data_IF_708644676239
#
_entry.id   IF_708644676239
#
_cell.length_a   1.000
_cell.length_b   1.000
_cell.length_c   1.000
_cell.angle_alpha   90.00
_cell.angle_beta   90.00
_cell.angle_gamma   90.00
#
_symmetry.space_group_name_H-M   'P 1'
#
loop_
_entity.id
_entity.type
_entity.pdbx_description
1 polymer ?
#
# COMPACT_ATOMS: atom_id res chain seq x y z
N UNK A 1 -22.62 -3.98 -14.27
CA UNK A 1 -23.45 -3.56 -13.45
C UNK A 1 -22.19 -2.37 -12.20
N UNK A 2 -22.91 -1.28 -12.43
CA UNK A 2 -22.05 -0.33 -11.52
C UNK A 2 -22.57 -0.88 -9.89
N UNK A 3 -21.75 -1.48 -9.11
CA UNK A 3 -21.58 -1.46 -7.76
C UNK A 3 -21.77 -0.02 -7.21
N UNK A 4 -22.51 0.03 -6.17
CA UNK A 4 -22.29 1.04 -5.67
C UNK A 4 -21.22 1.39 -4.54
N UNK A 5 -20.47 2.66 -4.69
CA UNK A 5 -19.37 2.91 -3.57
C UNK A 5 -19.26 2.90 -2.67
N UNK A 6 -18.34 1.67 -2.54
CA UNK A 6 -17.93 0.98 -1.65
C UNK A 6 -17.53 1.74 -0.04
N UNK A 7 -17.76 1.64 1.21
CA UNK A 7 -17.73 2.38 2.14
C UNK A 7 -16.19 2.30 2.41
N UNK A 8 -15.42 3.53 2.99
CA UNK A 8 -13.95 3.33 3.42
C UNK A 8 -14.41 3.36 5.55
N UNK A 9 -13.51 1.83 5.23
CA UNK A 9 -13.56 1.31 6.97
C UNK A 9 -12.03 0.91 7.40
N UNK A 10 -11.97 1.38 8.92
CA UNK A 10 -10.89 1.50 9.75
C UNK A 10 -10.86 0.10 10.29
N UNK A 11 -11.51 -1.17 10.01
CA UNK A 11 -10.84 -2.24 10.42
C UNK A 11 -9.83 -2.78 10.88
N UNK A 12 -9.04 -2.56 9.95
CA UNK A 12 -7.57 -3.28 9.29
C UNK A 12 -6.38 -2.31 9.67
N UNK A 13 -5.56 -2.53 10.77
CA UNK A 13 -4.45 -1.94 11.16
C UNK A 13 -4.66 -0.35 11.72
N UNK A 14 -5.78 0.26 11.73
CA UNK A 14 -6.00 1.10 12.30
C UNK A 14 -6.22 2.21 10.52
N UNK A 15 -5.63 1.99 9.86
CA UNK A 15 -5.66 2.56 8.54
C UNK A 15 -7.26 2.25 7.52
N UNK A 16 -7.66 3.65 6.88
CA UNK A 16 -8.67 3.93 6.38
C UNK A 16 -8.58 2.93 4.74
N UNK A 17 -9.57 2.05 4.84
CA UNK A 17 -9.20 1.16 3.61
C UNK A 17 -10.28 0.60 2.93
N UNK A 18 -10.54 0.26 1.85
CA UNK A 18 -11.90 -0.01 1.02
C UNK A 18 -12.52 -1.09 1.39
N UNK A 19 -13.83 -1.30 1.93
CA UNK A 19 -14.88 -2.30 2.55
C UNK A 19 -14.20 -3.26 1.57
N UNK A 20 -14.09 -4.78 2.20
CA UNK A 20 -13.64 -5.84 1.57
C UNK A 20 -12.50 -5.75 1.10
N UNK A 21 -11.66 -5.09 1.20
CA UNK A 21 -10.29 -5.13 0.42
C UNK A 21 -9.06 -4.19 1.13
N UNK A 22 -8.23 -4.92 1.12
CA UNK A 22 -6.96 -4.46 2.40
C UNK A 22 -5.98 -3.73 1.71
N UNK A 23 -6.83 -2.42 0.65
CA UNK A 23 -6.12 -1.72 -0.33
C UNK A 23 -6.52 0.00 0.67
N UNK A 24 -5.69 0.64 1.38
CA UNK A 24 -5.74 1.77 1.99
C UNK A 24 -6.12 2.92 1.08
N UNK A 25 -6.44 3.57 2.00
CA UNK A 25 -6.68 5.03 1.04
C UNK A 25 -5.49 6.20 0.45
N UNK A 26 -4.66 5.78 1.56
CA UNK A 26 -3.04 6.39 0.83
C UNK A 26 -2.43 5.35 -0.70
N UNK A 27 -3.00 4.27 0.00
CA UNK A 27 -2.21 3.80 -1.72
C UNK A 27 -3.01 4.15 -2.49
N UNK A 28 -3.84 4.16 -2.46
CA UNK A 28 -4.89 4.26 -4.00
C UNK A 28 -4.72 5.64 -4.12
N UNK A 29 -4.12 6.85 -3.58
CA UNK A 29 -3.91 8.81 -3.68
C UNK A 29 -2.32 8.89 -3.99
N UNK A 30 -1.39 7.69 -3.52
CA UNK A 30 0.16 7.79 -3.59
C UNK A 30 -0.28 7.14 -5.60
N UNK A 31 -0.91 6.22 -5.89
CA UNK A 31 -0.56 5.87 -7.37
C UNK A 31 -1.69 6.68 -8.00
N UNK A 32 -2.40 7.59 -8.06
CA UNK A 32 -3.66 8.14 -8.84
C UNK A 32 -2.58 9.69 -9.00
N UNK A 33 -2.61 10.04 -7.87
CA UNK A 33 -1.82 11.91 -7.72
C UNK A 33 0.13 11.62 -7.54
N UNK A 34 0.85 11.13 -7.19
CA UNK A 34 1.94 10.52 -7.13
C UNK A 34 3.02 10.21 -8.30
N UNK A 35 1.84 8.69 -8.32
CA UNK A 35 2.25 8.00 -9.24
C UNK A 35 1.69 8.25 -10.75
N UNK A 36 0.81 9.14 -10.88
CA UNK A 36 -0.28 9.83 -12.40
C UNK A 36 -0.76 8.58 -13.26
N UNK A 37 -1.37 7.76 -12.45
CA UNK A 37 -2.29 6.74 -12.87
C UNK A 37 -3.78 7.03 -12.85
N UNK A 38 -4.60 6.63 -14.21
CA UNK A 38 -5.54 6.44 -13.91
C UNK A 38 -6.21 6.16 -12.66
N UNK A 39 -7.40 6.68 -12.44
CA UNK A 39 -8.64 5.62 -11.31
C UNK A 39 -8.64 4.78 -11.92
N UNK A 40 -9.17 4.70 -13.37
CA UNK A 40 -9.83 3.14 -14.24
C UNK A 40 -8.91 2.31 -14.35
N UNK A 41 -7.36 2.58 -13.93
CA UNK A 41 -6.41 1.65 -13.89
C UNK A 41 -5.80 1.20 -13.11
N UNK A 42 -6.25 1.96 -11.85
CA UNK A 42 -5.76 1.54 -10.47
C UNK A 42 -7.05 0.57 -10.10
N UNK A 43 -7.89 0.86 -10.36
CA UNK A 43 -9.22 0.14 -10.14
C UNK A 43 -9.28 -1.56 -10.82
N UNK A 44 -8.81 -1.26 -12.04
CA UNK A 44 -8.42 -2.66 -12.53
C UNK A 44 -7.71 -3.33 -11.65
N UNK A 45 -6.27 -3.16 -11.71
CA UNK A 45 -5.11 -3.25 -10.94
C UNK A 45 -5.33 -4.19 -8.82
N UNK A 46 -6.74 -3.86 -8.65
CA UNK A 46 -7.20 -4.16 -7.55
C UNK A 46 -8.62 -4.53 -7.53
N UNK A 47 -9.13 -4.77 -8.49
CA UNK A 47 -10.26 -5.42 -8.92
C UNK A 47 -11.48 -4.45 -7.85
N UNK A 48 -11.39 -3.35 -7.97
CA UNK A 48 -11.91 -2.27 -7.42
C UNK A 48 -13.12 -1.53 -8.54
N UNK A 49 -14.04 -1.31 -7.80
CA UNK A 49 -15.00 -0.25 -8.89
C UNK A 49 -14.03 1.06 -9.27
N UNK A 50 -13.94 2.09 -10.27
CA UNK A 50 -13.55 3.17 -9.96
C UNK A 50 -14.12 4.44 -9.17
N UNK A 51 -15.23 4.28 -9.25
CA UNK A 51 -16.42 5.29 -7.92
C UNK A 51 -15.44 4.69 -7.03
N UNK A 52 -15.53 3.55 -6.20
CA UNK A 52 -14.34 2.92 -5.04
C UNK A 52 -12.63 3.91 -4.97
N UNK A 53 -12.51 4.11 -5.65
CA UNK A 53 -11.32 5.03 -5.97
C UNK A 53 -11.37 6.00 -5.78
N UNK A 54 -12.06 6.92 -6.53
CA UNK A 54 -12.57 8.40 -6.31
C UNK A 54 -13.05 8.45 -5.37
N UNK A 55 -13.86 7.93 -4.84
CA UNK A 55 -14.10 7.66 -3.08
C UNK A 55 -13.53 7.68 -2.00
N UNK A 56 -12.16 7.13 -2.30
CA UNK A 56 -11.20 6.91 -1.60
C UNK A 56 -10.02 8.07 -1.58
N UNK A 57 -10.01 8.96 -2.70
CA UNK A 57 -9.23 10.22 -2.94
C UNK A 57 -10.05 11.08 -2.30
N UNK A 58 -11.57 11.32 -2.50
CA UNK A 58 -12.14 12.34 -1.76
C UNK A 58 -12.14 12.20 -0.40
N UNK A 59 -12.16 10.62 0.50
CA UNK A 59 -11.97 10.36 1.50
C UNK A 59 -10.47 11.02 2.25
N UNK A 60 -9.12 10.66 1.40
CA UNK A 60 -8.31 11.06 1.48
C UNK A 60 -7.83 12.96 1.76
N UNK A 61 -8.83 13.90 0.53
CA UNK A 61 -8.71 15.07 0.81
C UNK A 61 -9.80 15.51 1.68
N UNK A 62 -10.57 14.70 2.31
CA UNK A 62 -11.31 15.48 3.34
C UNK A 62 -11.40 14.83 4.77
N UNK A 63 -9.95 13.96 5.11
CA UNK A 63 -9.29 13.31 6.79
C UNK A 63 -8.34 13.74 6.32
N UNK A 64 -7.20 14.65 6.33
CA UNK A 64 -6.00 14.64 6.63
C UNK A 64 -5.70 14.72 7.77
N UNK A 65 -6.41 14.78 8.92
CA UNK A 65 -5.78 14.24 10.16
C UNK A 65 -5.63 12.92 10.20
N UNK A 66 -7.16 12.27 10.27
CA UNK A 66 -6.56 10.39 9.95
C UNK A 66 -5.65 10.16 9.07
N UNK A 67 -5.57 10.67 8.11
CA UNK A 67 -4.43 10.16 7.11
C UNK A 67 -2.68 10.15 7.62
N UNK A 68 -2.81 11.58 8.42
CA UNK A 68 -1.80 11.35 9.36
C UNK A 68 -1.33 10.89 10.23
N UNK A 69 -2.31 10.72 11.40
CA UNK A 69 -2.29 9.81 12.17
C UNK A 69 -2.25 8.32 11.85
N UNK A 70 -2.61 7.78 10.43
CA UNK A 70 -1.99 6.65 10.11
C UNK A 70 -0.86 6.47 9.58
N UNK A 71 -0.42 7.54 9.23
CA UNK A 71 0.69 7.59 8.68
C UNK A 71 2.19 7.39 9.96
N UNK A 72 1.77 8.19 10.78
CA UNK A 72 2.52 8.23 12.00
C UNK A 72 2.65 6.31 12.47
N UNK A 73 1.25 6.06 12.69
CA UNK A 73 1.07 4.66 13.58
C UNK A 73 1.81 3.79 12.48
N UNK A 74 1.92 3.93 11.43
CA UNK A 74 2.57 3.14 10.16
C UNK A 74 4.28 3.11 10.24
N UNK A 75 4.34 4.60 10.53
CA UNK A 75 5.88 4.56 10.50
C UNK A 75 6.69 4.03 11.84
N UNK A 76 5.71 4.38 13.22
CA UNK A 76 6.16 3.86 14.58
C UNK A 76 6.13 2.24 14.08
N UNK A 77 5.20 1.10 13.64
CA UNK A 77 5.45 -0.15 13.27
C UNK A 77 6.70 -0.49 12.47
N UNK A 78 6.92 0.28 11.55
CA UNK A 78 8.31 0.30 10.75
C UNK A 78 9.52 0.56 11.34
N UNK A 79 9.61 1.17 12.47
CA UNK A 79 10.87 1.33 13.08
C UNK A 79 11.13 0.39 14.36
N UNK A 80 9.43 -0.08 14.79
CA UNK A 80 9.89 -0.88 15.82
C UNK A 80 10.03 -2.77 15.13
N UNK A 81 9.68 -2.94 13.97
CA UNK A 81 9.95 -3.82 13.16
C UNK A 81 11.79 -3.95 13.17
N UNK A 82 11.79 -2.72 12.68
CA UNK A 82 13.74 -2.33 12.27
C UNK A 82 14.57 -2.49 13.22
N UNK A 83 14.17 -2.09 14.84
CA UNK A 83 14.18 -2.39 15.79
C UNK A 83 14.56 -3.45 16.28
N UNK A 84 13.48 -4.40 16.02
CA UNK A 84 13.73 -5.93 16.63
C UNK A 84 13.99 -6.97 15.06
N UNK A 85 14.76 -6.00 14.39
CA UNK A 85 15.91 -7.09 13.51
C UNK A 85 15.21 -7.35 12.80
N UNK A 86 13.99 -7.09 11.82
CA UNK A 86 13.13 -7.04 10.73
C UNK A 86 14.47 -6.38 9.51
N UNK A 87 14.14 -7.31 8.54
CA UNK A 87 15.16 -6.93 7.43
C UNK A 87 14.13 -6.15 5.96
N UNK A 88 14.67 -4.75 6.09
CA UNK A 88 14.28 -4.17 4.51
C UNK A 88 14.43 -5.31 3.35
N UNK A 89 13.36 -5.15 2.29
CA UNK A 89 13.64 -5.82 1.33
C UNK A 89 15.04 -5.92 0.30
N UNK A 90 15.60 -4.57 0.42
CA UNK A 90 16.37 -4.42 -0.06
C UNK A 90 17.84 -5.22 0.35
N UNK A 91 17.74 -5.09 2.03
CA UNK A 91 18.82 -6.45 2.61
C UNK A 91 18.71 -7.64 1.91
N UNK A 92 17.72 -7.96 2.13
CA UNK A 92 16.94 -9.49 1.42
C UNK A 92 17.51 -9.77 -0.10
N UNK A 93 17.16 -8.82 -0.33
CA UNK A 93 18.15 -8.76 -1.97
C UNK A 93 19.36 -8.81 -2.56
N UNK A 94 20.03 -8.17 -1.18
CA UNK A 94 20.73 -8.11 -1.48
C UNK A 94 22.36 -9.22 -0.82
N UNK A 95 21.42 -10.03 0.14
CA UNK A 95 21.83 -11.20 0.62
C UNK A 95 21.39 -12.56 -0.50
N UNK A 96 20.63 -12.26 -1.68
CA UNK A 96 20.33 -13.63 -2.38
C UNK A 96 21.17 -13.56 -3.34
N UNK A 97 21.46 -12.05 -3.91
CA UNK A 97 22.88 -11.77 -4.88
C UNK A 97 24.00 -12.04 -4.40
N UNK A 98 24.57 -12.20 -3.61
CA UNK A 98 25.54 -12.48 -2.81
C UNK A 98 25.70 -14.26 -2.48
N UNK A 99 25.21 -14.77 -2.03
CA UNK A 99 24.43 -16.00 -2.46
C UNK A 99 25.09 -17.08 -3.34
N UNK A 100 25.27 -16.39 -4.54
CA UNK A 100 24.99 -17.08 -5.98
C UNK A 100 26.35 -17.50 -7.23
N UNK A 101 27.27 -16.55 -5.37
CA UNK A 101 28.63 -16.59 -6.56
C UNK A 101 29.63 -17.87 -6.15
N UNK A 102 29.08 -19.15 -6.51
CA UNK A 102 29.30 -20.40 -5.94
C UNK A 102 29.32 -21.68 -6.58
N UNK A 103 28.83 -21.74 -7.59
CA UNK A 103 28.98 -22.71 -8.94
C UNK A 103 30.27 -22.67 -9.80
N UNK A 104 31.16 -23.14 -9.72
CA UNK A 104 32.47 -23.59 -10.69
C UNK A 104 31.75 -24.31 -11.54
N UNK A 105 31.24 -23.58 -12.88
CA UNK A 105 30.84 -24.62 -13.83
C UNK A 105 32.36 -25.77 -14.53
N UNK A 106 32.04 -26.92 -13.78
CA UNK A 106 33.41 -27.86 -13.97
C UNK A 106 33.28 -28.22 -15.12
N UNK A 107 33.37 -28.17 -16.06
CA UNK A 107 33.65 -29.12 -17.70
C UNK A 107 34.90 -29.88 -17.70
#
# INVERSE_FOLDING_TARGET
>A
MAQAARRIVTEVHDEPHVEGHRVTVRRLQGLVEETGKSATEVAKQFNLDAADVYAALQYYHTHPDEMDRAEETRRSREDDARRAGAKSLTEIRQERDEGSNGVPDSR
#
